data_IF_916199542138
#
_entry.id   IF_916199542138
#
_cell.length_a   1.000
_cell.length_b   1.000
_cell.length_c   1.000
_cell.angle_alpha   90.00
_cell.angle_beta   90.00
_cell.angle_gamma   90.00
#
_symmetry.space_group_name_H-M   'P 1'
#
loop_
_entity.id
_entity.type
_entity.pdbx_description
1 polymer ?
#
# COMPACT_ATOMS: atom_id res chain seq x y z
N UNK A 1 1.68 19.07 2.34
CA UNK A 1 2.28 18.20 2.79
C UNK A 1 3.48 17.23 1.92
N UNK A 2 4.38 16.75 1.68
CA UNK A 2 5.11 15.38 0.89
C UNK A 2 4.31 13.79 1.08
N UNK A 3 4.61 13.25 0.01
CA UNK A 3 4.27 11.98 0.16
C UNK A 3 4.29 11.52 1.32
N UNK A 4 5.87 11.29 1.78
CA UNK A 4 5.88 10.78 3.65
C UNK A 4 5.23 11.34 4.29
N UNK A 5 4.88 12.61 4.57
CA UNK A 5 4.22 13.23 5.63
C UNK A 5 2.88 12.47 5.52
N UNK A 6 1.82 12.62 4.04
CA UNK A 6 0.67 11.85 4.22
C UNK A 6 0.81 10.64 4.41
N UNK A 7 1.73 9.69 3.96
CA UNK A 7 1.78 8.01 4.29
C UNK A 7 1.56 8.04 5.97
N UNK A 8 2.25 8.84 6.60
CA UNK A 8 2.00 8.67 8.42
C UNK A 8 1.12 9.40 8.68
N UNK A 9 0.15 10.49 8.31
CA UNK A 9 -0.62 10.60 8.71
C UNK A 9 -1.78 9.93 8.50
N UNK A 10 -2.13 9.48 7.20
CA UNK A 10 -3.12 8.06 6.57
C UNK A 10 -2.98 7.23 7.65
N UNK A 11 -1.71 6.31 7.94
CA UNK A 11 -1.75 5.49 9.04
C UNK A 11 -2.52 5.54 10.46
N UNK A 12 -1.62 6.87 10.88
CA UNK A 12 -2.56 6.94 11.82
C UNK A 12 -4.13 7.35 11.77
N UNK A 13 -4.63 8.22 11.39
CA UNK A 13 -5.74 8.44 10.77
C UNK A 13 -6.59 7.15 10.57
N UNK A 14 -6.26 5.97 9.24
CA UNK A 14 -7.47 5.25 9.28
C UNK A 14 -7.09 3.87 10.12
N UNK A 15 -6.20 3.38 10.53
CA UNK A 15 -5.61 2.38 11.10
C UNK A 15 -4.85 2.42 13.29
N UNK A 16 -4.83 4.00 13.42
CA UNK A 16 -4.04 4.11 14.43
C UNK A 16 -2.52 3.30 14.88
N UNK A 17 -2.30 3.63 13.75
CA UNK A 17 -0.71 2.98 13.81
C UNK A 17 0.28 3.99 13.38
N UNK A 18 1.75 3.81 14.21
CA UNK A 18 2.65 4.52 13.76
C UNK A 18 3.41 3.71 13.05
N UNK A 19 3.89 4.62 12.02
CA UNK A 19 5.21 4.24 11.18
C UNK A 19 6.69 4.56 11.48
N UNK A 20 7.71 3.53 11.71
CA UNK A 20 8.92 3.86 11.80
C UNK A 20 9.83 4.50 10.81
N UNK A 21 10.79 3.62 10.16
CA UNK A 21 11.40 3.24 8.86
C UNK A 21 10.72 3.83 7.73
N UNK A 22 10.75 4.30 6.85
CA UNK A 22 10.24 4.36 5.70
C UNK A 22 11.03 5.02 4.39
N UNK A 23 10.90 3.99 3.80
CA UNK A 23 11.41 4.24 2.53
C UNK A 23 11.05 4.38 1.35
N UNK A 24 10.79 5.26 0.41
CA UNK A 24 10.06 5.09 -0.95
C UNK A 24 10.75 4.31 -2.29
N UNK A 25 9.79 3.30 -2.36
CA UNK A 25 10.31 2.42 -3.36
C UNK A 25 10.31 2.58 -5.01
N UNK A 26 9.13 3.45 -5.38
CA UNK A 26 8.97 3.91 -6.63
C UNK A 26 7.24 4.65 -6.47
N UNK A 27 7.53 5.46 -7.60
CA UNK A 27 6.13 5.76 -8.33
C UNK A 27 5.65 5.10 -9.65
N UNK A 28 4.21 5.16 -9.22
CA UNK A 28 3.58 4.36 -10.39
C UNK A 28 2.68 5.48 -10.96
N UNK A 29 2.71 5.41 -11.77
CA UNK A 29 0.94 6.43 -12.55
C UNK A 29 0.24 5.15 -13.16
N UNK A 30 -1.13 5.41 -11.80
CA UNK A 30 -2.32 4.40 -12.09
C UNK A 30 -3.05 5.08 -13.12
N UNK A 31 -3.94 4.27 -13.95
CA UNK A 31 -5.09 4.80 -15.31
C UNK A 31 -5.97 3.78 -14.88
N UNK A 32 -7.25 4.21 -14.48
CA UNK A 32 -7.84 2.44 -14.30
C UNK A 32 -9.49 3.35 -14.53
N UNK A 33 -10.30 2.05 -14.72
CA UNK A 33 -11.89 2.91 -15.01
C UNK A 33 -12.68 1.76 -13.28
N UNK A 34 -13.58 2.46 -13.04
CA UNK A 34 -13.85 2.20 -11.56
C UNK A 34 -15.37 2.42 -11.79
N UNK A 35 -16.27 1.86 -11.88
CA UNK A 35 -17.87 1.42 -12.29
C UNK A 35 -18.31 2.35 -13.67
N UNK A 36 -16.99 2.59 -14.49
CA UNK A 36 -17.60 3.63 -15.74
C UNK A 36 -16.94 4.92 -15.85
N UNK A 37 -16.61 4.97 -14.18
CA UNK A 37 -15.24 6.25 -14.19
C UNK A 37 -13.94 6.20 -13.98
N UNK A 38 -13.31 7.08 -15.66
CA UNK A 38 -11.91 7.05 -15.19
C UNK A 38 -11.10 7.75 -13.93
N UNK A 39 -10.14 6.91 -13.70
CA UNK A 39 -9.30 6.91 -12.59
C UNK A 39 -7.84 7.43 -13.21
N UNK A 40 -7.18 8.49 -12.27
CA UNK A 40 -5.82 8.75 -13.00
C UNK A 40 -5.10 9.08 -11.50
N UNK A 41 -4.15 8.30 -11.08
CA UNK A 41 -3.38 8.40 -9.47
C UNK A 41 -2.03 7.91 -9.48
N UNK A 42 -0.99 9.17 -9.27
CA UNK A 42 -0.01 9.34 -8.84
C UNK A 42 0.34 8.42 -7.71
N UNK A 43 0.72 6.87 -7.76
CA UNK A 43 1.15 6.58 -6.46
C UNK A 43 2.08 6.48 -5.93
N UNK A 44 2.48 6.75 -4.74
CA UNK A 44 4.09 6.72 -4.05
C UNK A 44 4.23 5.47 -3.14
N UNK A 45 4.88 4.64 -3.53
CA UNK A 45 5.11 3.43 -2.94
C UNK A 45 6.55 3.51 -1.99
N UNK A 46 5.93 2.92 -0.62
CA UNK A 46 6.90 2.82 0.38
C UNK A 46 6.64 1.63 0.81
N UNK A 47 7.90 1.16 1.57
CA UNK A 47 8.33 0.29 2.32
C UNK A 47 8.56 0.87 3.78
N UNK A 48 7.46 0.22 5.01
CA UNK A 48 7.61 0.88 5.89
C UNK A 48 7.44 -0.12 7.26
N UNK A 49 8.38 0.19 8.52
CA UNK A 49 8.01 -1.00 9.39
C UNK A 49 6.81 -0.32 10.60
N UNK A 50 6.16 -0.85 11.00
CA UNK A 50 5.16 -0.59 11.73
C UNK A 50 5.90 -0.33 13.01
N UNK A 51 5.96 0.93 13.69
CA UNK A 51 6.35 1.03 15.19
C UNK A 51 5.40 0.53 16.01
N UNK A 52 4.61 0.15 15.92
CA UNK A 52 3.65 -0.34 17.06
C UNK A 52 3.04 -1.54 16.38
N UNK A 53 2.77 -2.78 17.58
CA UNK A 53 1.96 -3.84 16.64
C UNK A 53 0.55 -3.64 16.34
N UNK A 54 0.21 -3.72 15.19
CA UNK A 54 -1.23 -3.55 14.54
C UNK A 54 -1.76 -5.33 14.93
N UNK A 55 -2.83 -4.95 15.55
CA UNK A 55 -3.65 -6.47 15.36
C UNK A 55 -4.83 -6.31 14.30
N UNK A 56 -4.22 -7.62 13.26
CA UNK A 56 -4.33 -7.54 11.71
C UNK A 56 -5.71 -9.23 12.14
N UNK A 57 -6.85 -9.46 11.39
CA UNK A 57 -7.02 -8.09 10.92
C UNK A 57 -7.61 -7.07 11.55
N UNK A 58 -7.59 -5.74 10.07
CA UNK A 58 -8.18 -4.39 10.93
C UNK A 58 -9.29 -4.10 9.64
N UNK A 59 -9.75 -2.75 10.27
CA UNK A 59 -10.82 -1.87 8.83
C UNK A 59 -10.36 -0.87 9.25
N UNK A 60 -10.06 -0.28 8.00
CA UNK A 60 -9.94 1.22 7.78
C UNK A 60 -11.20 1.42 8.20
N UNK A 61 -10.94 2.74 9.34
CA UNK A 61 -12.02 3.47 9.45
C UNK A 61 -12.51 4.18 9.14
N UNK A 62 -12.37 4.85 7.48
CA UNK A 62 -13.02 5.55 6.23
C UNK A 62 -13.57 4.82 5.51
N UNK A 63 -13.37 3.69 5.00
CA UNK A 63 -14.19 3.27 3.93
C UNK A 63 -14.44 1.56 4.26
N UNK A 64 -14.50 1.02 5.54
CA UNK A 64 -14.89 0.08 6.02
C UNK A 64 -14.31 -1.26 5.63
N UNK A 65 -13.45 -1.11 4.85
CA UNK A 65 -12.62 -2.06 3.85
C UNK A 65 -11.52 -2.98 4.93
N UNK A 66 -11.61 -4.12 4.70
CA UNK A 66 -10.38 -4.77 5.78
C UNK A 66 -9.21 -5.25 5.32
N UNK A 67 -8.18 -4.92 6.21
CA UNK A 67 -7.03 -5.13 5.90
C UNK A 67 -6.40 -6.94 6.84
N UNK A 68 -5.75 -7.33 5.82
CA UNK A 68 -5.14 -9.01 6.22
C UNK A 68 -3.88 -8.53 5.99
N UNK A 69 -2.63 -9.21 6.71
CA UNK A 69 -1.22 -10.09 5.57
C UNK A 69 -1.81 -10.83 4.65
N UNK A 70 -1.19 -10.68 3.95
CA UNK A 70 -1.48 -11.44 2.24
C UNK A 70 -0.17 -12.17 1.51
N UNK A 71 0.23 -13.91 1.42
CA UNK A 71 1.21 -13.87 1.35
C UNK A 71 1.37 -13.01 -0.15
N UNK A 72 2.75 -12.69 -0.36
CA UNK A 72 3.82 -12.20 -1.90
C UNK A 72 3.21 -13.53 -2.84
N UNK A 73 3.30 -14.73 -2.62
CA UNK A 73 2.93 -16.04 -3.77
C UNK A 73 1.81 -15.56 -4.70
N UNK A 74 0.90 -15.42 -3.60
CA UNK A 74 -0.50 -14.72 -4.21
C UNK A 74 -0.66 -14.34 -5.50
N UNK A 75 0.00 -13.36 -5.46
CA UNK A 75 0.17 -12.69 -6.79
C UNK A 75 1.19 -12.37 -7.69
N UNK A 76 2.73 -12.94 -7.16
CA UNK A 76 3.24 -13.54 -8.02
C UNK A 76 3.00 -14.57 -9.31
N UNK A 77 2.34 -15.25 -8.59
CA UNK A 77 1.72 -16.70 -9.12
C UNK A 77 0.29 -16.46 -10.05
N UNK A 78 -0.03 -14.96 -10.09
CA UNK A 78 -1.25 -14.74 -10.20
C UNK A 78 -2.69 -15.13 -9.80
N UNK A 79 -2.50 -16.06 -8.47
CA UNK A 79 -3.54 -16.63 -7.82
C UNK A 79 -4.35 -15.20 -7.51
N UNK A 80 -4.24 -14.08 -7.29
CA UNK A 80 -4.84 -12.81 -6.53
C UNK A 80 -4.18 -11.47 -7.78
N UNK A 81 -5.05 -10.61 -7.74
CA UNK A 81 -4.34 -9.39 -8.70
C UNK A 81 -4.29 -8.22 -7.43
N UNK A 82 -3.37 -7.93 -7.64
CA UNK A 82 -2.67 -6.80 -7.02
C UNK A 82 -2.42 -5.23 -7.76
N UNK A 83 -3.17 -4.57 -7.24
CA UNK A 83 -3.37 -2.90 -8.06
C UNK A 83 -2.51 -1.59 -7.14
N UNK A 84 -1.94 -1.41 -7.83
CA UNK A 84 -1.61 -0.66 -9.46
C UNK A 84 -1.06 -1.79 -9.78
N UNK A 85 -1.20 -1.88 -11.63
CA UNK A 85 -0.60 -2.42 -12.53
C UNK A 85 1.31 -1.49 -12.21
N UNK A 86 2.27 -2.65 -12.39
CA UNK A 86 2.93 -2.38 -12.02
C UNK A 86 3.79 -3.09 -10.52
N UNK A 87 2.95 -2.96 -9.48
CA UNK A 87 3.35 -2.62 -8.45
C UNK A 87 3.60 -4.30 -7.98
N UNK A 88 3.66 -5.45 -8.26
CA UNK A 88 4.19 -6.68 -7.91
C UNK A 88 5.32 -6.81 -8.70
N UNK A 89 5.94 -6.29 -9.46
CA UNK A 89 7.16 -5.62 -10.05
C UNK A 89 8.07 -5.10 -9.27
N UNK A 90 7.12 -3.72 -8.60
CA UNK A 90 8.08 -3.02 -7.32
C UNK A 90 8.51 -3.48 -6.39
N UNK A 91 7.67 -4.33 -5.76
CA UNK A 91 7.89 -5.71 -4.50
C UNK A 91 8.13 -6.58 -4.59
N UNK A 92 8.40 -7.68 -5.71
CA UNK A 92 9.39 -8.80 -5.86
C UNK A 92 10.90 -8.31 -6.43
N UNK A 93 11.14 -7.22 -6.05
CA UNK A 93 12.72 -6.65 -5.81
C UNK A 93 13.55 -7.17 -5.39
N UNK A 94 15.07 -7.79 -5.15
CA UNK A 94 15.80 -8.23 -4.35
C UNK A 94 15.91 -6.90 -3.50
N UNK A 95 15.58 -7.43 -1.57
CA UNK A 95 15.68 -6.06 -0.78
C UNK A 95 16.82 -5.14 -0.70
N UNK A 96 17.11 -4.07 -0.98
CA UNK A 96 18.23 -3.54 -1.15
C UNK A 96 18.73 -3.17 0.15
N UNK A 97 19.94 -3.26 0.52
CA UNK A 97 20.73 -3.49 1.85
C UNK A 97 20.44 -2.34 2.41
#
# INVERSE_FOLDING_TARGET
ETAEEALRREFVEELGASLGSVQLLGVLENRFELAGVPGHEIVFVFAAELADAVELPAVVADTGEAVSWEPMDNFVSGAATLYPEGLVTLLDQPKRR
#
